data_IF_844230178356
#
_entry.id   IF_844230178356
#
_cell.length_a   1.000
_cell.length_b   1.000
_cell.length_c   1.000
_cell.angle_alpha   90.00
_cell.angle_beta   90.00
_cell.angle_gamma   90.00
#
_symmetry.space_group_name_H-M   'P 1'
#
loop_
_entity.id
_entity.type
_entity.pdbx_description
1 polymer ?
#
# COMPACT_ATOMS: atom_id res chain seq x y z
N UNK A 1 -13.86 -11.65 -2.37
CA UNK A 1 -12.94 -11.59 -1.23
C UNK A 1 -11.20 -10.89 -1.90
N UNK A 2 -11.36 -9.73 -1.33
CA UNK A 2 -10.01 -8.45 -1.69
C UNK A 2 -10.49 -7.38 -0.75
N UNK A 3 -10.63 -7.62 0.64
CA UNK A 3 -10.96 -6.39 1.43
C UNK A 3 -9.49 -5.21 1.41
N UNK A 4 -8.71 -5.34 1.00
CA UNK A 4 -7.23 -4.53 0.22
C UNK A 4 -7.68 -3.91 -1.10
N UNK A 5 -8.76 -4.52 -1.99
CA UNK A 5 -8.87 -3.58 -3.28
C UNK A 5 -9.37 -2.54 -3.11
N UNK A 6 -10.66 -2.52 -2.29
CA UNK A 6 -11.44 -1.46 -2.08
C UNK A 6 -11.09 -0.59 -1.02
N UNK A 7 -10.06 -0.94 -0.75
CA UNK A 7 -9.01 0.60 0.07
C UNK A 7 -8.24 1.37 -0.60
N UNK A 8 -7.48 0.25 -1.30
CA UNK A 8 -6.60 1.40 -2.52
C UNK A 8 -7.24 2.01 -3.31
N UNK A 9 -9.09 1.42 -4.02
CA UNK A 9 -10.10 2.27 -4.46
C UNK A 9 -10.26 3.12 -3.51
N UNK A 10 -10.58 3.65 -2.27
CA UNK A 10 -10.65 4.91 -1.60
C UNK A 10 -9.52 5.58 -1.77
N UNK A 11 -8.90 5.28 -2.31
CA UNK A 11 -7.47 6.32 -2.37
C UNK A 11 -7.28 6.53 -3.90
N UNK A 12 -8.39 6.74 -4.62
CA UNK A 12 -8.12 7.28 -6.19
C UNK A 12 -7.68 8.54 -5.86
N UNK A 13 -8.43 9.72 -5.22
CA UNK A 13 -7.71 10.76 -5.45
C UNK A 13 -6.25 11.18 -4.88
N UNK A 14 -5.32 10.29 -4.27
CA UNK A 14 -4.35 10.21 -3.77
C UNK A 14 -3.33 9.25 -4.27
N UNK A 15 -2.25 9.28 -5.36
CA UNK A 15 -1.58 7.81 -5.71
C UNK A 15 -1.15 7.20 -4.48
N UNK A 16 -1.51 6.01 -4.01
CA UNK A 16 -0.52 5.45 -3.06
C UNK A 16 0.60 4.96 -3.68
N UNK A 17 1.76 5.33 -3.06
CA UNK A 17 2.96 5.42 -3.40
C UNK A 17 3.90 4.78 -2.40
N UNK A 18 4.43 3.18 -2.58
CA UNK A 18 4.90 2.36 -1.56
C UNK A 18 6.53 3.35 -1.23
N UNK A 19 6.46 3.65 0.19
CA UNK A 19 7.80 4.28 0.55
C UNK A 19 8.95 3.91 0.70
N UNK A 20 9.28 2.36 0.39
CA UNK A 20 10.42 1.42 0.43
C UNK A 20 11.18 1.60 -1.21
N UNK A 21 10.17 1.79 -2.11
CA UNK A 21 10.76 1.81 -3.67
C UNK A 21 10.18 3.34 -4.10
N UNK A 22 9.21 4.02 -4.02
CA UNK A 22 8.77 4.98 -4.41
C UNK A 22 7.76 4.98 -5.70
N UNK A 23 7.62 3.46 -5.99
CA UNK A 23 6.86 2.60 -6.94
C UNK A 23 5.18 3.36 -6.33
N UNK A 24 4.57 3.51 -7.31
CA UNK A 24 3.03 3.76 -7.30
C UNK A 24 2.04 2.09 -7.50
N UNK A 25 1.38 2.18 -6.37
CA UNK A 25 0.72 0.87 -5.99
C UNK A 25 -0.55 1.24 -6.54
N UNK A 26 -0.80 0.42 -7.93
CA UNK A 26 -2.24 0.26 -8.82
C UNK A 26 -3.75 -0.55 -7.92
N UNK A 27 -4.51 -0.21 -7.96
CA UNK A 27 -5.70 -1.03 -7.94
C UNK A 27 -5.44 -2.32 -8.88
N UNK A 28 -5.17 -2.48 -9.77
CA UNK A 28 -4.75 -3.50 -10.82
C UNK A 28 -4.00 -4.22 -10.42
N UNK A 29 -2.33 -3.86 -9.65
CA UNK A 29 -1.28 -4.44 -9.73
C UNK A 29 -1.67 -5.75 -8.79
N UNK A 30 -0.59 -6.63 -8.61
CA UNK A 30 -0.45 -7.29 -7.75
C UNK A 30 -0.97 -7.85 -6.15
N UNK A 31 -2.26 -7.75 -5.75
CA UNK A 31 -2.31 -7.71 -4.44
C UNK A 31 -1.19 -8.33 -3.50
N UNK A 32 -1.08 -9.58 -4.22
CA UNK A 32 -0.64 -10.85 -3.55
C UNK A 32 0.54 -10.06 -2.93
N UNK A 33 1.52 -9.04 -3.76
CA UNK A 33 2.71 -8.38 -3.00
C UNK A 33 2.68 -7.26 -2.12
N UNK A 34 1.28 -6.56 -1.81
CA UNK A 34 1.50 -5.33 -1.55
C UNK A 34 0.36 -5.89 0.17
N UNK A 35 1.11 -5.25 0.88
CA UNK A 35 1.29 -4.82 2.34
C UNK A 35 0.38 -3.66 2.81
N UNK A 36 -0.39 -3.88 3.70
CA UNK A 36 -1.29 -2.75 4.24
C UNK A 36 -1.17 -2.52 6.10
N UNK A 37 -0.76 -1.23 6.21
CA UNK A 37 -0.64 -1.15 7.90
C UNK A 37 -1.57 0.22 8.26
N UNK A 38 -2.70 0.49 9.02
CA UNK A 38 -3.06 1.30 9.40
C UNK A 38 -2.02 2.18 10.88
N UNK A 39 -1.80 3.06 10.42
CA UNK A 39 -1.15 3.59 11.80
C UNK A 39 -2.16 3.60 12.81
N UNK A 40 -2.08 4.30 14.41
CA UNK A 40 -2.60 4.69 15.09
C UNK A 40 -3.42 6.36 14.66
N UNK A 41 -2.65 6.99 14.12
CA UNK A 41 -3.17 8.41 13.46
C UNK A 41 -4.42 8.21 12.27
N UNK A 42 -4.76 6.91 12.17
CA UNK A 42 -6.03 6.53 10.98
C UNK A 42 -5.04 6.88 9.50
N UNK A 43 -3.88 6.83 9.08
CA UNK A 43 -3.00 6.93 8.13
C UNK A 43 -3.13 5.45 7.74
N UNK A 44 -3.28 5.19 6.36
CA UNK A 44 -3.31 4.18 5.76
C UNK A 44 -1.87 3.94 4.65
N UNK A 45 -0.98 3.08 5.35
CA UNK A 45 0.38 3.07 4.64
C UNK A 45 0.16 1.73 3.89
N UNK A 46 0.77 1.88 1.99
CA UNK A 46 0.28 0.56 1.75
C UNK A 46 2.02 0.73 1.15
N UNK A 47 2.83 -0.99 1.27
CA UNK A 47 3.91 -0.72 0.81
C UNK A 47 4.21 -2.00 0.18
N UNK A 48 5.08 -2.19 -0.71
CA UNK A 48 5.23 -3.83 -1.38
C UNK A 48 5.89 -4.96 0.02
N UNK A 49 5.69 -5.83 0.04
CA UNK A 49 6.11 -7.23 1.06
C UNK A 49 7.81 -7.14 0.61
N UNK A 50 8.28 -6.70 -0.26
CA UNK A 50 9.67 -7.03 -0.64
C UNK A 50 10.47 -5.23 -0.27
N UNK A 51 9.58 -4.39 -0.10
CA UNK A 51 9.72 -3.18 0.33
C UNK A 51 9.66 -3.19 1.73
N UNK A 52 9.10 -3.97 2.99
CA UNK A 52 9.18 -4.13 4.33
C UNK A 52 10.35 -3.75 4.61
N UNK A 53 11.30 -4.37 4.50
CA UNK A 53 12.79 -4.37 5.04
C UNK A 53 13.36 -3.10 4.81
N UNK A 54 12.68 -2.51 3.82
CA UNK A 54 13.50 -1.21 3.05
C UNK A 54 12.49 0.25 4.00
N UNK A 55 11.18 -0.16 4.51
CA UNK A 55 11.03 0.55 4.92
C UNK A 55 10.69 0.95 7.00
N UNK A 56 11.26 -0.23 7.18
CA UNK A 56 11.31 -0.62 9.04
C UNK A 56 12.91 -0.34 9.08
N UNK A 57 13.50 -0.05 8.39
CA UNK A 57 15.10 -0.08 8.90
C UNK A 57 15.23 1.73 9.19
#
# INVERSE_FOLDING_TARGET
>A
MHRKKKRIESHWDHPVICPGCGKEIKPDDDMGNVEYVRTKRKTDIFFHTECMEKVWK
#
